data_IF_889644242923
#
_entry.id   IF_889644242923
#
_cell.length_a   1.000
_cell.length_b   1.000
_cell.length_c   1.000
_cell.angle_alpha   90.00
_cell.angle_beta   90.00
_cell.angle_gamma   90.00
#
_symmetry.space_group_name_H-M   'P 1'
#
loop_
_entity.id
_entity.type
_entity.pdbx_description
1 polymer ?
#
# COMPACT_ATOMS: atom_id res chain seq x y z
N UNK A 1 6.74 0.13 21.98
CA UNK A 1 6.79 -0.80 22.78
C UNK A 1 6.75 -0.61 23.73
N UNK A 2 5.48 -0.90 24.12
CA UNK A 2 5.44 -0.92 25.85
C UNK A 2 5.72 -2.24 26.56
N UNK A 3 6.64 -2.31 27.35
CA UNK A 3 7.50 -3.63 28.02
C UNK A 3 6.34 -3.63 29.42
N UNK A 4 6.00 -4.76 29.95
CA UNK A 4 5.18 -5.32 31.05
C UNK A 4 5.89 -6.15 31.43
N UNK A 5 6.78 -5.95 32.45
CA UNK A 5 7.25 -7.46 33.07
C UNK A 5 8.85 -7.02 32.32
N UNK A 6 9.16 -6.18 31.67
CA UNK A 6 10.27 -6.76 30.71
C UNK A 6 10.01 -7.73 29.11
N UNK A 7 8.80 -8.29 28.99
CA UNK A 7 8.32 -8.87 27.78
C UNK A 7 7.67 -7.98 26.95
N UNK A 8 7.66 -8.11 25.34
CA UNK A 8 7.58 -7.15 24.41
C UNK A 8 6.22 -7.89 24.63
N UNK A 9 5.02 -6.93 24.46
CA UNK A 9 3.68 -7.63 24.44
C UNK A 9 3.30 -7.12 23.14
N UNK A 10 2.42 -7.63 22.55
CA UNK A 10 1.37 -7.20 21.75
C UNK A 10 0.36 -6.83 21.80
N UNK A 11 0.23 -5.08 21.90
CA UNK A 11 -1.02 -4.71 22.64
C UNK A 11 -2.49 -5.02 21.50
N UNK A 12 -3.33 -5.69 22.09
CA UNK A 12 -4.56 -6.12 21.67
C UNK A 12 -5.32 -4.81 20.67
N UNK A 13 -5.58 -5.32 19.66
CA UNK A 13 -6.44 -4.33 19.03
C UNK A 13 -7.92 -4.66 19.01
N UNK A 14 -8.52 -3.13 18.92
CA UNK A 14 -9.50 -3.23 19.75
C UNK A 14 -10.48 -3.49 18.45
N UNK A 15 -11.36 -4.10 17.98
CA UNK A 15 -12.16 -4.98 16.66
C UNK A 15 -13.38 -5.56 17.38
N UNK A 16 -14.39 -4.78 16.08
CA UNK A 16 -15.68 -5.39 16.31
C UNK A 16 -16.42 -5.49 14.93
N UNK A 17 -17.48 -6.23 15.15
CA UNK A 17 -17.54 -7.17 13.61
C UNK A 17 -17.81 -5.42 12.54
N UNK A 18 -18.68 -4.32 13.03
CA UNK A 18 -19.16 -3.14 12.64
C UNK A 18 -17.99 -2.84 11.93
N UNK A 19 -16.91 -2.40 12.68
CA UNK A 19 -15.79 -1.73 12.51
C UNK A 19 -15.02 -2.41 11.09
N UNK A 20 -14.91 -3.95 11.69
CA UNK A 20 -13.89 -4.64 10.58
C UNK A 20 -14.56 -5.22 9.13
N UNK A 21 -16.05 -4.86 9.35
CA UNK A 21 -16.67 -4.86 8.23
C UNK A 21 -16.54 -3.71 7.57
N UNK A 22 -16.72 -2.21 7.64
CA UNK A 22 -16.40 -1.12 7.33
C UNK A 22 -14.64 -0.92 6.63
N UNK A 23 -13.98 -1.85 7.16
CA UNK A 23 -12.45 -1.64 7.02
C UNK A 23 -12.51 -2.31 5.80
N UNK A 24 -13.06 -3.73 5.99
CA UNK A 24 -13.26 -4.82 4.60
C UNK A 24 -13.98 -4.16 3.32
N UNK A 25 -14.55 -3.11 3.52
CA UNK A 25 -15.53 -2.71 2.28
C UNK A 25 -14.03 -1.42 1.74
N UNK A 26 -13.03 -2.18 0.99
CA UNK A 26 -12.09 -1.17 0.83
C UNK A 26 -12.63 -0.70 -0.76
N UNK A 27 -13.99 -0.65 -1.05
CA UNK A 27 -14.70 -0.49 -2.52
C UNK A 27 -15.06 1.21 -1.90
N UNK A 28 -16.18 1.28 -0.59
CA UNK A 28 -16.01 2.30 -0.19
C UNK A 28 -15.76 3.71 -0.46
N UNK A 29 -16.28 4.94 -1.13
CA UNK A 29 -15.73 6.24 -0.71
C UNK A 29 -15.17 7.01 0.04
N UNK A 30 -15.83 6.26 1.43
CA UNK A 30 -15.68 6.94 2.93
C UNK A 30 -14.60 6.34 3.40
N UNK A 31 -13.58 5.18 2.62
CA UNK A 31 -12.98 4.21 3.21
C UNK A 31 -11.65 5.26 2.93
N UNK A 32 -10.47 5.32 3.95
CA UNK A 32 -9.65 6.28 4.29
C UNK A 32 -8.61 5.94 3.23
N UNK A 33 -8.35 4.54 2.60
CA UNK A 33 -7.69 4.10 1.42
C UNK A 33 -8.32 5.20 0.51
N UNK A 34 -9.74 5.06 -0.49
CA UNK A 34 -10.19 5.40 -1.43
C UNK A 34 -10.01 6.89 -1.30
N UNK A 35 -10.20 7.57 0.38
CA UNK A 35 -10.27 9.37 -0.06
C UNK A 35 -8.31 9.43 0.11
N UNK A 36 -7.62 8.63 0.10
CA UNK A 36 -6.38 8.76 0.51
C UNK A 36 -5.93 8.68 -1.22
N UNK A 37 -6.30 7.93 -2.13
CA UNK A 37 -6.22 7.80 -3.43
C UNK A 37 -6.95 9.14 -4.47
N UNK A 38 -8.23 9.77 -4.15
CA UNK A 38 -8.68 11.19 -4.61
C UNK A 38 -7.44 12.35 -4.42
N UNK A 39 -6.68 12.54 -3.12
CA UNK A 39 -5.30 13.14 -3.18
C UNK A 39 -4.60 13.00 -4.51
N UNK A 40 -4.68 12.09 -5.25
CA UNK A 40 -3.47 11.75 -6.36
C UNK A 40 -2.95 12.82 -6.92
N UNK A 41 -2.33 13.49 -7.34
CA UNK A 41 -2.29 14.25 -8.33
C UNK A 41 -2.52 13.86 -9.63
N UNK A 42 -3.43 14.36 -10.65
CA UNK A 42 -4.01 14.17 -11.83
C UNK A 42 -2.63 13.63 -13.16
N UNK A 43 -1.83 14.20 -12.94
CA UNK A 43 -0.42 14.17 -13.88
C UNK A 43 0.54 13.91 -12.96
N UNK A 44 1.69 12.58 -13.53
CA UNK A 44 2.96 13.14 -13.29
C UNK A 44 3.70 14.09 -12.96
N UNK A 45 4.65 14.24 -11.77
CA UNK A 45 5.51 15.88 -11.84
C UNK A 45 6.79 15.42 -12.71
N UNK A 46 7.44 14.75 -12.60
CA UNK A 46 8.76 14.70 -13.87
C UNK A 46 8.41 13.21 -14.62
N UNK A 47 7.10 12.79 -14.95
CA UNK A 47 6.82 11.98 -16.22
C UNK A 47 6.64 12.98 -17.41
N UNK A 48 7.31 12.98 -18.85
CA UNK A 48 7.07 13.14 -19.86
C UNK A 48 5.89 13.13 -20.69
N UNK A 49 4.74 14.26 -20.86
CA UNK A 49 3.69 14.10 -21.15
C UNK A 49 3.94 13.22 -22.34
N UNK A 50 3.95 12.95 -23.24
CA UNK A 50 4.47 12.30 -24.44
C UNK A 50 4.56 11.06 -23.84
N UNK A 51 5.34 10.97 -22.97
CA UNK A 51 5.55 9.17 -22.40
C UNK A 51 4.41 8.41 -21.94
N UNK A 52 3.77 9.39 -21.21
CA UNK A 52 2.68 9.49 -20.85
C UNK A 52 1.66 8.96 -21.96
N UNK A 53 1.23 9.25 -23.02
CA UNK A 53 0.58 8.92 -23.94
C UNK A 53 1.22 7.77 -24.71
N UNK A 54 2.04 8.03 -24.82
CA UNK A 54 2.20 6.62 -25.25
C UNK A 54 2.58 5.54 -24.70
N UNK A 55 2.25 5.06 -23.49
CA UNK A 55 1.97 4.12 -22.44
C UNK A 55 0.69 3.67 -22.46
N UNK A 56 0.12 4.96 -22.48
CA UNK A 56 -1.99 4.74 -22.12
C UNK A 56 -2.40 3.95 -23.49
N UNK A 57 -1.65 5.22 -24.45
CA UNK A 57 -2.10 4.74 -25.86
C UNK A 57 -2.15 2.96 -26.40
N UNK A 58 -1.25 2.12 -25.64
CA UNK A 58 -0.77 0.81 -25.81
C UNK A 58 -1.70 0.17 -25.46
N UNK A 59 -1.99 -1.31 -26.25
CA UNK A 59 -3.29 -2.10 -26.10
C UNK A 59 -1.94 -3.41 -25.20
N UNK A 60 -0.73 -2.82 -25.30
CA UNK A 60 0.12 -4.19 -24.72
C UNK A 60 1.32 -3.94 -24.48
N UNK A 61 2.16 -4.21 -23.25
CA UNK A 61 3.39 -3.58 -22.78
C UNK A 61 4.26 -4.38 -24.50
N UNK A 62 5.50 -3.62 -24.67
CA UNK A 62 5.86 -4.13 -25.69
C UNK A 62 6.98 -5.06 -24.92
N UNK A 63 7.71 -6.28 -25.78
CA UNK A 63 8.57 -6.89 -25.17
C UNK A 63 9.88 -6.16 -24.44
N UNK A 64 10.21 -4.77 -25.40
CA UNK A 64 11.88 -4.05 -25.35
C UNK A 64 11.52 -2.93 -25.24
N UNK A 65 10.09 -2.67 -24.16
CA UNK A 65 10.33 -1.13 -23.87
C UNK A 65 11.41 -0.18 -23.49
N UNK A 66 11.56 0.58 -23.31
CA UNK A 66 12.34 1.57 -22.72
C UNK A 66 12.05 1.70 -21.33
N UNK A 67 13.29 1.70 -21.04
CA UNK A 67 13.13 2.08 -19.42
C UNK A 67 12.22 2.84 -18.72
N UNK A 68 12.51 3.87 -19.20
CA UNK A 68 11.31 5.32 -18.76
C UNK A 68 10.03 4.94 -19.05
N UNK A 69 9.52 3.92 -19.73
CA UNK A 69 8.18 3.29 -20.32
C UNK A 69 7.75 2.74 -19.31
N UNK A 70 8.25 1.78 -18.95
CA UNK A 70 8.21 0.61 -18.24
C UNK A 70 7.97 0.51 -16.68
N UNK A 71 8.39 2.20 -16.33
CA UNK A 71 8.53 2.90 -14.82
C UNK A 71 7.49 3.47 -14.95
N UNK A 72 6.55 4.39 -16.00
CA UNK A 72 5.75 4.99 -15.97
C UNK A 72 4.42 4.03 -15.95
N UNK A 73 4.75 2.85 -16.73
CA UNK A 73 3.64 1.64 -17.05
C UNK A 73 3.52 1.37 -15.21
N UNK A 74 4.61 0.69 -14.56
CA UNK A 74 4.23 0.65 -13.13
C UNK A 74 3.70 1.16 -11.99
N UNK A 75 3.68 2.72 -12.27
CA UNK A 75 3.46 4.09 -11.97
C UNK A 75 2.26 4.06 -11.80
N UNK A 76 1.19 3.87 -13.14
CA UNK A 76 0.01 3.94 -13.37
C UNK A 76 -0.56 2.98 -12.90
N UNK A 77 -0.32 1.33 -12.48
CA UNK A 77 -0.74 0.56 -12.24
C UNK A 77 -0.62 0.62 -10.48
N UNK A 78 0.58 1.15 -9.84
CA UNK A 78 0.48 1.21 -8.95
C UNK A 78 -0.40 3.34 -8.06
N UNK A 79 -0.68 3.62 -9.20
CA UNK A 79 -2.23 4.69 -9.15
C UNK A 79 -3.50 3.55 -8.71
N UNK A 80 -3.97 2.82 -9.10
CA UNK A 80 -4.94 2.27 -9.09
C UNK A 80 -5.78 2.65 -10.30
N UNK A 81 -5.59 3.31 -11.19
CA UNK A 81 -7.09 4.68 -11.85
C UNK A 81 -7.33 3.76 -12.58
N UNK A 82 -6.90 2.95 -13.63
CA UNK A 82 -7.47 2.06 -14.56
C UNK A 82 -8.50 0.44 -13.93
N UNK A 83 -9.72 0.22 -14.78
CA UNK A 83 -10.47 -0.61 -13.94
C UNK A 83 -9.39 -2.17 -13.50
N UNK A 84 -9.83 -2.59 -12.42
CA UNK A 84 -8.80 -3.37 -12.11
C UNK A 84 -7.66 -3.28 -11.44
N UNK A 85 -7.05 -2.42 -11.60
CA UNK A 85 -5.75 -2.13 -11.15
C UNK A 85 -5.96 -1.12 -10.06
N UNK A 86 -7.34 -0.98 -9.04
CA UNK A 86 -7.60 -0.14 -8.02
C UNK A 86 -6.98 -1.20 -6.21
N UNK A 87 -7.22 -3.00 -6.74
CA UNK A 87 -6.20 -3.25 -6.01
C UNK A 87 -4.75 -3.55 -5.68
N UNK A 88 -3.97 -2.70 -6.62
CA UNK A 88 -2.65 -2.47 -6.52
C UNK A 88 -2.44 -1.36 -5.36
N UNK A 89 -3.43 -0.06 -5.61
CA UNK A 89 -3.13 1.24 -4.83
C UNK A 89 -3.77 0.26 -3.62
N UNK A 90 -4.88 -0.28 -3.26
CA UNK A 90 -5.15 -1.00 -1.70
C UNK A 90 -3.79 -1.65 -1.46
N UNK A 91 -3.18 -2.54 -2.10
CA UNK A 91 -2.08 -3.25 -1.97
C UNK A 91 -1.08 -2.54 -0.88
N UNK A 92 -0.65 -1.26 -1.20
CA UNK A 92 -0.16 -0.55 -1.33
C UNK A 92 0.00 0.29 -0.12
N UNK A 93 -1.95 0.86 0.30
CA UNK A 93 -2.18 1.34 1.02
C UNK A 93 -1.94 0.25 2.58
N UNK A 94 -2.36 -1.06 2.47
CA UNK A 94 -2.26 -1.49 2.99
C UNK A 94 -0.98 -2.32 3.64
N UNK A 95 0.31 -2.11 2.76
CA UNK A 95 1.76 -2.35 3.39
C UNK A 95 1.58 -0.95 4.51
N UNK A 96 1.58 -0.12 4.13
CA UNK A 96 1.39 1.25 4.98
C UNK A 96 0.78 1.09 6.00
N UNK A 97 -0.43 0.76 6.01
CA UNK A 97 -1.32 0.09 7.30
C UNK A 97 -1.34 -0.83 7.83
N UNK A 98 -0.11 -2.29 7.83
CA UNK A 98 -0.03 -3.28 8.20
C UNK A 98 -0.27 -3.87 9.19
N UNK A 99 -1.95 -3.91 9.69
CA UNK A 99 -2.55 -4.75 10.60
C UNK A 99 -1.68 -5.69 11.37
N UNK A 100 -1.11 -5.98 12.32
CA UNK A 100 -0.64 -6.79 13.38
C UNK A 100 -1.59 -8.14 13.23
N UNK A 101 -1.63 -9.19 12.23
CA UNK A 101 -2.53 -10.47 12.77
C UNK A 101 -2.55 -10.79 14.15
N UNK A 102 -1.11 -10.67 14.98
CA UNK A 102 -1.07 -11.37 16.46
C UNK A 102 -1.88 -10.79 17.36
N UNK A 103 -2.29 -9.28 17.39
CA UNK A 103 -2.57 -8.31 17.85
C UNK A 103 -4.49 -8.06 17.77
N UNK A 104 -4.60 -8.71 16.52
CA UNK A 104 -6.28 -8.53 16.22
C UNK A 104 -6.84 -9.74 17.37
N UNK A 105 -5.28 -11.12 16.48
CA UNK A 105 -6.22 -12.44 17.47
C UNK A 105 -6.56 -12.32 19.17
N UNK A 106 -5.31 -11.30 19.66
CA UNK A 106 -5.29 -11.23 21.02
C UNK A 106 -6.58 -10.73 21.20
N UNK A 107 -6.98 -9.26 20.65
CA UNK A 107 -8.02 -7.95 20.96
C UNK A 107 -9.24 -9.05 20.47
N UNK A 108 -9.56 -10.23 19.97
CA UNK A 108 -10.80 -11.10 20.12
C UNK A 108 -10.72 -12.24 20.69
N UNK A 109 -10.08 -12.34 21.87
CA UNK A 109 -9.94 -13.28 22.68
C UNK A 109 -11.14 -12.99 24.09
N UNK A 110 -12.06 -14.32 24.40
CA UNK A 110 -13.04 -13.94 24.86
C UNK A 110 -12.50 -13.76 26.17
N UNK A 111 -11.69 -13.73 27.12
CA UNK A 111 -11.29 -13.35 28.73
C UNK A 111 -10.83 -12.34 28.37
N UNK A 112 -10.43 -11.19 27.04
CA UNK A 112 -10.46 -9.73 26.91
C UNK A 112 -12.11 -8.98 26.00
N UNK A 113 -12.93 -9.69 26.13
CA UNK A 113 -13.90 -9.25 25.97
C UNK A 113 -14.96 -9.52 26.81
N UNK A 114 -14.97 -9.67 28.12
CA UNK A 114 -16.41 -10.24 28.71
C UNK A 114 -17.65 -10.10 28.60
N UNK A 115 -17.80 -8.27 27.82
CA UNK A 115 -18.85 -8.13 27.79
C UNK A 115 -19.74 -8.14 26.03
N UNK A 116 -18.73 -9.06 25.44
CA UNK A 116 -19.50 -9.87 24.12
C UNK A 116 -19.92 -10.96 24.29
N UNK A 117 -20.98 -11.25 23.32
CA UNK A 117 -21.30 -13.04 22.98
C UNK A 117 -20.29 -13.42 22.19
N UNK A 118 -20.09 -15.11 22.08
CA UNK A 118 -19.26 -16.05 21.28
C UNK A 118 -19.72 -15.62 19.92
N UNK A 119 -20.89 -15.24 19.68
CA UNK A 119 -20.90 -15.16 18.21
C UNK A 119 -20.95 -13.67 17.86
N UNK A 120 -20.85 -12.62 18.02
CA UNK A 120 -19.75 -11.38 18.15
C UNK A 120 -18.71 -11.55 17.50
N UNK A 121 -17.42 -12.62 18.71
CA UNK A 121 -16.62 -12.67 18.40
C UNK A 121 -15.96 -13.53 17.53
N UNK A 122 -17.28 -14.97 17.03
CA UNK A 122 -16.79 -15.45 15.97
C UNK A 122 -16.98 -14.85 14.44
N UNK A 123 -17.94 -14.13 14.80
CA UNK A 123 -18.05 -13.27 13.35
C UNK A 123 -17.29 -11.71 13.20
N UNK A 124 -16.31 -10.99 13.96
CA UNK A 124 -15.64 -10.47 14.21
C UNK A 124 -13.81 -11.20 13.30
N UNK A 125 -14.05 -12.23 13.90
CA UNK A 125 -12.84 -13.61 13.76
C UNK A 125 -13.25 -13.76 12.16
N UNK A 126 -14.06 -14.10 11.77
CA UNK A 126 -14.42 -14.03 10.22
C UNK A 126 -14.12 -12.91 9.14
N UNK A 127 -14.55 -12.00 9.89
CA UNK A 127 -14.62 -11.01 8.75
C UNK A 127 -12.72 -10.63 8.78
N UNK A 128 -12.27 -10.40 10.07
CA UNK A 128 -10.89 -10.36 9.88
C UNK A 128 -10.20 -11.47 8.84
N UNK A 129 -10.53 -12.96 9.21
CA UNK A 129 -9.72 -13.96 8.18
C UNK A 129 -10.02 -13.35 6.81
N UNK A 130 -11.57 -13.19 6.50
CA UNK A 130 -11.71 -12.62 5.16
C UNK A 130 -10.42 -11.34 4.65
N UNK A 131 -10.89 -10.52 5.42
CA UNK A 131 -9.42 -9.43 4.87
C UNK A 131 -8.00 -9.77 5.19
N UNK A 132 -7.82 -10.43 5.81
CA UNK A 132 -6.12 -10.93 5.59
C UNK A 132 -6.39 -12.01 4.41
N UNK A 133 -6.96 -12.09 4.31
CA UNK A 133 -6.97 -13.50 3.08
C UNK A 133 -6.66 -12.72 1.87
N UNK A 134 -8.10 -11.52 1.80
CA UNK A 134 -7.80 -10.75 0.10
C UNK A 134 -6.66 -9.75 0.65
N UNK A 135 -6.18 -9.56 1.42
CA UNK A 135 -5.17 -8.51 1.50
C UNK A 135 -3.96 -9.04 1.15
N UNK A 136 -3.60 -10.37 1.37
CA UNK A 136 -2.50 -11.69 0.69
C UNK A 136 -2.79 -11.55 -0.36
N UNK A 137 -3.83 -11.82 -1.30
CA UNK A 137 -3.98 -11.91 -2.67
C UNK A 137 -3.63 -9.98 -3.56
N UNK A 138 -4.19 -9.22 -2.81
CA UNK A 138 -3.48 -7.82 -3.17
C UNK A 138 -2.20 -7.46 -2.89
N UNK A 139 -1.50 -8.02 -2.07
CA UNK A 139 -0.31 -8.02 -2.15
C UNK A 139 0.24 -8.79 -2.83
N UNK A 140 0.46 -10.19 -3.01
CA UNK A 140 0.58 -10.98 -4.47
C UNK A 140 0.40 -10.24 -5.88
N UNK A 141 -0.72 -10.09 -6.34
CA UNK A 141 -1.17 -9.08 -7.22
C UNK A 141 0.12 -7.73 -7.40
N UNK A 142 0.56 -7.37 -6.05
CA UNK A 142 1.49 -6.00 -5.88
C UNK A 142 3.11 -6.66 -6.51
N UNK A 143 3.42 -7.47 -5.72
CA UNK A 143 4.50 -7.91 -6.09
C UNK A 143 5.66 -7.84 -7.23
N UNK A 144 4.73 -8.64 -8.47
CA UNK A 144 5.16 -8.16 -9.57
C UNK A 144 5.99 -7.01 -10.15
N UNK A 145 4.84 -6.09 -9.33
CA UNK A 145 4.63 -4.41 -10.41
C UNK A 145 5.64 -4.17 -9.86
N UNK A 146 6.27 -4.33 -8.16
CA UNK A 146 7.20 -3.40 -7.69
C UNK A 146 8.56 -4.36 -7.82
N UNK A 147 8.08 -5.73 -8.36
CA UNK A 147 9.60 -6.12 -8.87
C UNK A 147 10.05 -5.71 -10.48
N UNK A 148 9.16 -5.47 -11.01
CA UNK A 148 9.24 -4.69 -12.28
C UNK A 148 10.49 -3.27 -12.08
N UNK A 149 9.41 -2.42 -11.38
CA UNK A 149 9.89 -1.21 -10.77
C UNK A 149 11.06 -1.26 -10.32
N UNK A 150 11.53 -2.03 -9.31
CA UNK A 150 12.60 -1.75 -8.59
C UNK A 150 13.82 -2.27 -9.23
N UNK A 151 13.56 -3.48 -10.64
CA UNK A 151 14.86 -4.00 -11.11
C UNK A 151 14.69 -3.23 -12.23
N UNK A 152 14.07 -2.61 -12.68
CA UNK A 152 14.43 -0.89 -13.87
C UNK A 152 15.34 0.10 -13.19
N UNK A 153 14.61 0.44 -12.31
CA UNK A 153 15.22 1.41 -11.45
C UNK A 153 16.43 1.25 -11.20
N UNK A 154 17.11 -0.25 -10.60
CA UNK A 154 18.58 -0.77 -10.78
C UNK A 154 19.03 -0.47 -11.65
N UNK A 155 18.84 -1.47 -12.44
CA UNK A 155 19.40 -1.30 -13.50
C UNK A 155 19.97 0.31 -14.53
N UNK A 156 19.04 0.78 -14.68
CA UNK A 156 19.14 2.06 -15.31
C UNK A 156 19.96 3.07 -14.43
N UNK A 157 20.67 2.87 -12.98
CA UNK A 157 21.46 3.69 -12.49
C UNK A 157 22.53 2.96 -11.96
N UNK A 158 22.80 1.80 -13.21
CA UNK A 158 23.83 0.82 -12.84
C UNK A 158 24.34 1.02 -14.45
N UNK A 159 23.95 2.39 -15.54
CA UNK A 159 24.54 2.55 -16.46
C UNK A 159 25.33 3.27 -16.75
N UNK A 160 26.72 2.45 -17.55
CA UNK A 160 28.15 3.39 -17.23
C UNK A 160 28.06 3.79 -19.23
N UNK A 161 29.22 4.65 -19.26
CA UNK A 161 29.57 5.28 -20.52
C UNK A 161 30.13 4.09 -20.84
N UNK A 162 30.05 3.82 -22.05
CA UNK A 162 30.71 3.27 -22.39
C UNK A 162 32.22 3.56 -23.25
N UNK A 163 32.65 5.08 -23.63
CA UNK A 163 33.66 5.24 -23.87
C UNK A 163 34.78 5.91 -22.59
N UNK A 164 34.51 5.70 -21.23
CA UNK A 164 35.06 6.57 -20.51
C UNK A 164 34.95 5.91 -19.16
N UNK A 165 33.68 4.79 -18.74
CA UNK A 165 33.11 3.90 -17.76
C UNK A 165 33.19 4.95 -16.74
N UNK A 166 32.26 6.20 -17.11
CA UNK A 166 31.58 7.04 -16.43
C UNK A 166 30.02 6.18 -16.23
N UNK A 167 29.88 7.10 -14.93
CA UNK A 167 28.32 6.52 -14.07
C UNK A 167 27.05 7.21 -15.38
N UNK A 168 26.49 7.12 -16.43
CA UNK A 168 25.55 7.56 -17.28
C UNK A 168 24.02 6.72 -17.06
N UNK A 169 22.90 7.08 -16.10
CA UNK A 169 21.79 6.87 -15.10
C UNK A 169 21.21 6.69 -16.76
N UNK A 170 20.82 5.90 -16.92
CA UNK A 170 20.00 5.59 -18.17
C UNK A 170 18.58 6.06 -17.69
N UNK A 171 18.13 6.96 -16.84
CA UNK A 171 17.09 7.37 -16.15
C UNK A 171 17.45 8.85 -15.73
N UNK A 172 16.50 9.58 -15.51
CA UNK A 172 16.15 10.71 -14.86
C UNK A 172 16.34 10.75 -13.50
N UNK A 173 16.81 10.72 -13.07
CA UNK A 173 17.45 10.51 -11.21
C UNK A 173 16.01 11.44 -10.62
N UNK A 174 15.34 12.33 -10.78
CA UNK A 174 14.18 13.24 -10.67
C UNK A 174 12.81 12.42 -10.82
N UNK A 175 13.07 11.13 -11.34
CA UNK A 175 12.13 10.16 -11.47
C UNK A 175 11.90 9.12 -10.42
N UNK A 176 13.37 8.91 -9.55
CA UNK A 176 13.36 8.32 -8.26
C UNK A 176 12.09 9.11 -7.30
N UNK A 177 11.97 9.98 -7.37
CA UNK A 177 11.45 11.16 -6.62
C UNK A 177 10.08 11.54 -6.75
N UNK A 178 9.47 11.09 -7.85
CA UNK A 178 8.20 11.29 -8.36
C UNK A 178 6.85 11.51 -7.37
N UNK A 179 6.68 12.62 -6.92
CA UNK A 179 5.54 12.52 -5.25
C UNK A 179 4.09 12.68 -6.45
N UNK A 180 3.83 12.06 -7.66
CA UNK A 180 2.77 11.81 -7.93
C UNK A 180 2.43 9.92 -7.75
N UNK A 181 3.67 8.97 -7.01
CA UNK A 181 3.58 8.03 -7.35
C UNK A 181 2.90 7.83 -6.05
N UNK A 182 2.19 6.66 -5.20
CA UNK A 182 2.45 6.03 -3.83
C UNK A 182 3.80 5.54 -3.68
N UNK A 183 4.77 5.51 -2.83
CA UNK A 183 6.13 5.18 -2.15
C UNK A 183 5.82 4.10 -1.38
N UNK A 184 6.21 3.03 -2.64
CA UNK A 184 6.30 1.23 -2.14
C UNK A 184 7.44 1.29 -0.92
N UNK A 185 7.31 1.14 0.35
CA UNK A 185 8.28 0.47 1.17
C UNK A 185 8.58 -0.73 0.70
N UNK A 186 10.47 -0.79 0.91
CA UNK A 186 10.88 -2.42 1.73
C UNK A 186 9.95 -3.65 2.08
N UNK A 187 9.44 -2.83 3.01
CA UNK A 187 9.10 -3.54 4.63
C UNK A 187 7.17 -3.13 4.24
N UNK A 188 6.40 -3.87 4.68
CA UNK A 188 5.14 -3.82 5.53
C UNK A 188 5.52 -2.37 6.97
N UNK A 189 4.48 -1.51 6.66
CA UNK A 189 4.77 -0.87 8.00
C UNK A 189 3.83 -1.44 9.13
N UNK A 190 4.31 -1.68 10.20
CA UNK A 190 3.36 -2.43 11.07
C UNK A 190 2.29 -1.30 11.97
N UNK A 191 1.10 -1.90 12.43
CA UNK A 191 0.43 -0.74 13.06
C UNK A 191 -1.00 -1.38 13.54
N UNK A 192 -1.05 -1.17 14.93
CA UNK A 192 -2.00 -1.70 15.69
C UNK A 192 -3.12 -0.51 15.79
N UNK A 193 -4.47 -0.81 15.22
CA UNK A 193 -5.81 0.12 15.16
C UNK A 193 -5.94 0.57 16.63
N UNK A 194 -6.05 2.06 17.25
CA UNK A 194 -6.29 2.50 18.26
C UNK A 194 -7.86 2.53 19.00
N UNK A 195 -8.82 2.34 18.14
CA UNK A 195 -10.12 2.17 18.44
C UNK A 195 -10.83 0.78 17.41
N UNK A 196 -11.84 0.40 18.18
CA UNK A 196 -12.96 -0.25 17.07
C UNK A 196 -13.20 -0.04 15.59
N UNK A 197 -13.24 1.41 15.31
CA UNK A 197 -13.55 1.95 14.11
C UNK A 197 -12.26 1.79 13.75
N UNK A 198 -11.84 1.01 12.32
CA UNK A 198 -10.54 0.78 11.72
C UNK A 198 -10.37 2.04 11.32
N UNK A 199 -11.49 2.51 10.50
CA UNK A 199 -11.47 3.52 9.66
C UNK A 199 -11.17 4.88 10.27
N UNK A 200 -11.66 5.05 11.46
CA UNK A 200 -11.52 6.00 11.96
C UNK A 200 -9.96 6.53 12.59
N UNK A 201 -9.62 4.81 12.83
CA UNK A 201 -8.25 4.95 13.33
C UNK A 201 -7.03 5.08 12.30
N UNK A 202 -7.33 4.44 10.92
CA UNK A 202 -6.55 4.79 10.19
C UNK A 202 -6.03 5.86 9.32
N UNK A 203 -7.39 6.78 9.19
CA UNK A 203 -7.49 7.97 9.11
C UNK A 203 -6.70 9.35 10.13
N UNK A 204 -6.81 8.98 11.44
CA UNK A 204 -6.23 9.49 12.54
C UNK A 204 -4.49 9.14 12.18
N UNK A 205 -3.92 8.00 11.93
CA UNK A 205 -2.81 7.76 12.34
C UNK A 205 -1.98 7.88 10.80
N UNK A 206 -2.83 8.33 9.74
CA UNK A 206 -2.57 9.07 8.35
C UNK A 206 -1.85 10.47 8.64
N UNK A 207 -2.53 10.70 9.93
CA UNK A 207 -2.56 12.52 10.20
C UNK A 207 -1.48 12.80 11.03
N UNK A 208 -1.56 11.61 12.25
CA UNK A 208 -0.18 11.71 13.24
C UNK A 208 1.17 11.05 12.59
N UNK A 209 1.34 10.05 11.44
CA UNK A 209 2.09 9.61 10.12
C UNK A 209 2.53 9.76 9.32
N UNK A 210 1.87 11.09 8.57
CA UNK A 210 2.32 11.77 7.20
C UNK A 210 2.87 10.65 6.16
N UNK A 211 4.14 10.02 6.37
CA UNK A 211 4.99 9.03 5.74
C UNK A 211 4.42 7.62 5.49
N UNK A 212 3.16 7.28 5.88
CA UNK A 212 2.04 6.43 5.91
C UNK A 212 1.14 6.73 4.50
N UNK A 213 0.82 7.88 4.50
CA UNK A 213 -0.24 8.83 3.11
C UNK A 213 0.85 8.88 1.89
N UNK A 214 2.12 8.17 1.79
CA UNK A 214 2.88 8.70 0.70
C UNK A 214 3.30 10.53 0.64
N UNK A 215 3.12 10.94 1.57
CA UNK A 215 3.74 12.30 1.72
C UNK A 215 2.80 13.41 0.38
N UNK A 216 1.87 13.00 0.06
CA UNK A 216 1.12 13.71 -1.01
C UNK A 216 0.30 15.33 0.11
N UNK A 217 0.85 15.82 -0.43
CA UNK A 217 0.24 17.39 0.52
C UNK A 217 -0.87 17.65 0.07
#
# INVERSE_FOLDING_TARGET
METVDGKSCVKPTPSSPEGLAAFLDVTSTQHPCQRLRTKLPELGFFMSPKVLYRVESRRSSPKTAPPVEIVVECWLKCRGERPGLTKIFIALYERMHWVVDSSVILGLHPDLNPGRTPAELALALKLWQQYSHERKRRSDALRPVLNELYSTLYQASKVVDSANDQPAPGLDPELYFDPSVPFAPPANLPWVPASADWCAASALVDREEPWRAWWLR
#
